data_IF_133514792937
#
_entry.id   IF_133514792937
#
_cell.length_a   1.000
_cell.length_b   1.000
_cell.length_c   1.000
_cell.angle_alpha   90.00
_cell.angle_beta   90.00
_cell.angle_gamma   90.00
#
_symmetry.space_group_name_H-M   'P 1'
#
loop_
_entity.id
_entity.type
_entity.pdbx_description
1 polymer ?
#
# COMPACT_ATOMS: atom_id res chain seq x y z
N UNK A 1 4.33 2.19 29.92
CA UNK A 1 3.60 1.24 28.82
C UNK A 1 3.05 1.98 27.62
N UNK A 2 3.55 2.54 26.54
CA UNK A 2 3.23 2.81 25.45
C UNK A 2 1.64 3.23 24.99
N UNK A 3 1.08 4.03 25.42
CA UNK A 3 -0.22 4.53 25.04
C UNK A 3 -0.78 4.37 23.38
N UNK A 4 0.06 3.69 22.69
CA UNK A 4 -0.42 3.23 21.43
C UNK A 4 -0.63 2.15 21.21
N UNK A 5 -0.66 0.94 22.05
CA UNK A 5 -1.11 0.02 22.52
C UNK A 5 -2.95 -0.57 22.11
N UNK A 6 -3.65 0.38 22.37
CA UNK A 6 -5.08 -0.01 22.44
C UNK A 6 -5.42 0.67 20.80
N UNK A 7 -5.25 1.49 20.18
CA UNK A 7 -5.18 1.90 19.16
C UNK A 7 -4.86 1.02 17.80
N UNK A 8 -3.53 0.19 18.18
CA UNK A 8 -2.90 -0.43 17.68
C UNK A 8 -3.58 -1.52 17.54
N UNK A 9 -4.24 -2.75 18.68
CA UNK A 9 -5.12 -3.68 18.95
C UNK A 9 -6.07 -3.33 18.36
N UNK A 10 -7.40 -2.21 18.57
CA UNK A 10 -7.85 -1.71 17.65
C UNK A 10 -7.97 -2.02 16.19
N UNK A 11 -6.71 -1.54 15.26
CA UNK A 11 -7.13 -1.27 13.84
C UNK A 11 -6.44 -3.38 13.25
N UNK A 12 -5.36 -3.72 14.44
CA UNK A 12 -5.27 -5.16 13.97
C UNK A 12 -5.88 -5.96 13.89
N UNK A 13 -7.71 -5.66 14.97
CA UNK A 13 -9.02 -6.45 15.29
C UNK A 13 -9.47 -6.38 14.37
N UNK A 14 -9.36 -5.39 13.00
CA UNK A 14 -10.37 -4.75 11.91
C UNK A 14 -10.87 -6.26 11.23
N UNK A 15 -11.61 -6.57 10.36
CA UNK A 15 -12.06 -7.54 9.48
C UNK A 15 -10.82 -6.98 8.27
N UNK A 16 -11.01 -5.85 7.91
CA UNK A 16 -10.13 -5.52 6.63
C UNK A 16 -8.60 -6.00 6.62
N UNK A 17 -7.99 -5.47 8.32
CA UNK A 17 -6.49 -5.93 8.50
C UNK A 17 -6.49 -6.90 8.46
N UNK A 18 -7.40 -7.94 8.67
CA UNK A 18 -6.97 -9.85 9.34
C UNK A 18 -6.82 -10.22 7.75
N UNK A 19 -8.13 -9.91 6.99
CA UNK A 19 -8.04 -10.29 6.09
C UNK A 19 -6.73 -9.73 4.45
N UNK A 20 -6.16 -9.11 5.06
CA UNK A 20 -5.27 -7.98 4.46
C UNK A 20 -3.93 -8.93 4.90
N UNK A 21 -3.71 -9.97 5.68
CA UNK A 21 -3.05 -10.64 6.43
C UNK A 21 -2.97 -11.53 5.80
N UNK A 22 -4.21 -12.21 5.26
CA UNK A 22 -4.66 -13.80 4.52
C UNK A 22 -4.23 -13.57 3.06
N UNK A 23 -4.87 -12.56 2.47
CA UNK A 23 -4.34 -12.25 1.27
C UNK A 23 -2.34 -12.04 0.85
N UNK A 24 -1.88 -11.46 1.99
CA UNK A 24 -0.52 -11.21 1.72
C UNK A 24 0.12 -13.11 1.57
N UNK A 25 0.01 -13.32 2.97
CA UNK A 25 -0.01 -14.66 2.86
C UNK A 25 -0.23 -15.94 1.34
N UNK A 26 -1.29 -15.77 0.99
CA UNK A 26 -1.64 -16.63 0.12
C UNK A 26 -0.38 -15.74 -1.30
N UNK A 27 -0.51 -14.44 -1.87
CA UNK A 27 -0.05 -13.89 -2.15
C UNK A 27 1.66 -14.11 -2.45
N UNK A 28 2.19 -14.28 -1.42
CA UNK A 28 3.76 -14.55 -1.18
C UNK A 28 4.31 -15.46 -1.41
N UNK A 29 2.81 -17.03 -1.31
CA UNK A 29 3.21 -18.44 -1.48
C UNK A 29 2.74 -18.97 -2.92
N UNK A 30 1.82 -18.02 -3.69
CA UNK A 30 1.16 -18.51 -4.63
C UNK A 30 2.50 -18.72 -6.05
N UNK A 31 2.57 -19.62 -6.35
CA UNK A 31 3.88 -19.72 -7.32
C UNK A 31 3.38 -18.92 -9.01
N UNK A 32 2.14 -19.20 -9.54
CA UNK A 32 1.91 -18.13 -10.05
C UNK A 32 2.20 -16.57 -10.42
N UNK A 33 1.44 -16.17 -8.66
CA UNK A 33 2.25 -14.70 -8.21
C UNK A 33 3.59 -14.27 -8.80
N UNK A 34 3.93 -15.45 -7.76
CA UNK A 34 5.62 -15.34 -7.70
C UNK A 34 6.09 -15.15 -9.04
N UNK A 35 5.82 -15.87 -10.21
CA UNK A 35 6.71 -16.15 -11.20
C UNK A 35 6.31 -14.63 -12.22
N UNK A 36 5.17 -14.24 -12.12
CA UNK A 36 4.72 -13.03 -12.93
C UNK A 36 5.52 -12.04 -12.48
N UNK A 37 5.54 -11.78 -11.11
CA UNK A 37 6.66 -11.01 -10.19
C UNK A 37 7.77 -10.92 -10.66
N UNK A 38 8.65 -12.37 -11.09
CA UNK A 38 9.93 -12.68 -11.16
C UNK A 38 10.07 -11.90 -12.95
N UNK A 39 9.28 -12.37 -13.38
CA UNK A 39 9.27 -11.97 -15.00
C UNK A 39 8.72 -10.04 -15.39
N UNK A 40 8.07 -9.54 -14.60
CA UNK A 40 8.18 -8.21 -14.07
C UNK A 40 9.66 -7.71 -13.79
N UNK A 41 10.17 -8.30 -12.76
CA UNK A 41 11.74 -7.67 -12.69
C UNK A 41 12.44 -8.18 -13.67
N UNK A 42 12.55 -9.33 -14.29
CA UNK A 42 13.25 -9.54 -15.26
C UNK A 42 12.81 -8.13 -16.79
N UNK A 43 12.17 -8.08 -17.00
CA UNK A 43 11.48 -7.03 -18.15
C UNK A 43 11.81 -5.44 -17.86
N UNK A 44 12.00 -5.08 -16.30
CA UNK A 44 12.10 -4.29 -15.69
C UNK A 44 14.43 -3.21 -15.89
N UNK A 45 14.68 -5.16 -15.68
CA UNK A 45 16.20 -4.95 -15.37
C UNK A 45 16.54 -4.50 -17.15
N UNK A 46 15.68 -5.30 -18.14
CA UNK A 46 15.52 -5.26 -19.03
C UNK A 46 15.47 -3.53 -20.22
N UNK A 47 14.74 -3.34 -19.53
CA UNK A 47 13.87 -1.69 -19.52
C UNK A 47 15.13 -0.66 -18.79
N UNK A 48 15.32 -0.79 -17.64
CA UNK A 48 16.68 -0.47 -17.48
C UNK A 48 17.93 -0.04 -18.04
N UNK A 49 18.12 -1.75 -18.24
CA UNK A 49 19.80 -1.65 -19.53
C UNK A 49 19.60 -0.70 -20.46
N UNK A 50 18.22 -1.41 -21.56
CA UNK A 50 18.19 -0.59 -22.83
C UNK A 50 18.13 1.22 -22.81
N UNK A 51 17.47 1.92 -21.28
CA UNK A 51 17.50 3.38 -21.44
C UNK A 51 18.88 3.50 -21.04
N UNK A 52 19.82 3.22 -20.18
CA UNK A 52 20.81 3.33 -19.93
C UNK A 52 21.91 3.28 -20.88
N UNK A 53 21.89 2.50 -21.97
CA UNK A 53 22.54 2.14 -23.73
C UNK A 53 22.12 2.71 -24.56
N UNK A 54 20.88 3.72 -24.46
CA UNK A 54 20.38 4.83 -25.78
C UNK A 54 19.69 3.76 -26.67
N UNK A 55 18.98 2.33 -26.43
CA UNK A 55 18.89 1.62 -27.20
C UNK A 55 17.31 1.70 -27.69
N UNK A 56 16.79 2.88 -27.90
CA UNK A 56 15.40 3.40 -28.01
C UNK A 56 14.21 2.82 -28.73
N UNK A 57 14.47 1.56 -29.28
CA UNK A 57 13.57 0.81 -30.13
C UNK A 57 13.39 -0.36 -29.03
N UNK A 58 14.48 -0.94 -28.25
CA UNK A 58 14.61 -1.76 -27.29
C UNK A 58 13.95 -1.47 -25.91
N UNK A 59 13.85 -0.06 -25.81
CA UNK A 59 13.34 0.56 -24.39
C UNK A 59 11.70 0.66 -24.86
N UNK A 60 11.40 1.22 -25.95
CA UNK A 60 9.86 0.88 -26.21
C UNK A 60 9.21 -0.31 -26.27
N UNK A 61 9.74 -1.42 -26.45
CA UNK A 61 9.27 -2.76 -26.33
C UNK A 61 9.33 -2.95 -25.45
N UNK A 62 10.18 -3.15 -24.25
CA UNK A 62 10.50 -3.59 -23.02
C UNK A 62 9.41 -2.45 -21.99
N UNK A 63 9.39 -1.47 -22.66
CA UNK A 63 8.53 -0.46 -21.58
C UNK A 63 6.97 -0.97 -22.40
N UNK A 64 6.70 -1.36 -23.41
CA UNK A 64 5.25 -2.02 -23.46
C UNK A 64 4.89 -3.47 -22.78
N UNK A 65 5.81 -4.46 -22.83
CA UNK A 65 6.48 -5.38 -22.15
C UNK A 65 5.73 -5.29 -20.89
N UNK A 66 6.43 -4.49 -20.30
CA UNK A 66 6.49 -4.22 -18.96
C UNK A 66 4.85 -3.70 -18.74
N UNK A 67 4.14 -2.87 -18.76
CA UNK A 67 2.93 -2.27 -19.10
C UNK A 67 1.74 -3.57 -18.92
N UNK A 68 2.23 -4.11 -19.86
CA UNK A 68 1.44 -5.65 -19.97
C UNK A 68 1.22 -6.66 -19.23
N UNK A 69 2.51 -6.61 -18.63
CA UNK A 69 2.93 -7.68 -17.90
C UNK A 69 2.60 -7.48 -16.07
N UNK A 70 2.70 -5.69 -16.04
CA UNK A 70 2.18 -5.15 -14.78
C UNK A 70 0.28 -5.64 -14.69
N UNK A 71 -0.22 -4.71 -15.73
CA UNK A 71 -1.41 -4.80 -15.92
C UNK A 71 -2.31 -6.14 -15.45
N UNK A 72 -1.54 -7.52 -16.04
CA UNK A 72 -2.24 -8.88 -16.03
C UNK A 72 -1.82 -8.90 -14.52
N UNK A 73 -0.53 -8.80 -13.91
CA UNK A 73 -0.25 -9.16 -12.50
C UNK A 73 -1.72 -8.18 -11.52
N UNK A 74 -1.96 -7.00 -11.67
CA UNK A 74 -2.95 -6.21 -11.28
C UNK A 74 -4.52 -6.23 -11.44
N UNK A 75 -4.72 -7.24 -12.57
CA UNK A 75 -5.91 -7.90 -12.49
C UNK A 75 -6.49 -9.17 -12.06
N UNK A 76 -5.24 -9.46 -11.18
CA UNK A 76 -5.86 -10.88 -10.68
C UNK A 76 -6.78 -10.42 -9.38
N UNK A 77 -7.67 -11.38 -9.16
CA UNK A 77 -8.86 -10.83 -8.50
C UNK A 77 -8.08 -11.05 -6.64
N UNK A 78 -7.21 -11.67 -6.50
CA UNK A 78 -6.58 -11.55 -5.42
C UNK A 78 -5.45 -10.49 -4.81
N UNK A 79 -4.99 -9.83 -5.81
CA UNK A 79 -4.35 -8.84 -6.03
C UNK A 79 -5.10 -7.45 -6.19
N UNK A 80 -5.81 -7.63 -6.79
CA UNK A 80 -7.48 -6.32 -6.99
C UNK A 80 -7.50 -6.36 -5.24
N UNK A 81 -8.43 -7.04 -5.17
CA UNK A 81 -8.91 -7.55 -3.22
C UNK A 81 -7.78 -6.46 -2.34
N UNK A 82 -6.83 -7.12 -2.53
CA UNK A 82 -5.51 -6.71 -1.37
C UNK A 82 -5.32 -5.26 -1.32
N UNK A 83 -5.40 -4.38 -3.13
CA UNK A 83 -5.06 -3.59 -2.97
C UNK A 83 -6.41 -2.29 -2.85
N UNK A 84 -7.72 -3.24 -2.86
CA UNK A 84 -8.59 -2.11 -2.53
C UNK A 84 -9.08 -1.94 -0.65
N UNK A 85 -8.64 -3.22 -0.09
CA UNK A 85 -8.32 -3.53 1.26
C UNK A 85 -7.42 -2.24 1.86
N UNK A 86 -6.24 -2.07 0.79
CA UNK A 86 -5.39 -1.23 1.49
C UNK A 86 -5.37 0.27 1.34
N UNK A 87 -6.77 0.45 0.65
CA UNK A 87 -7.50 1.68 0.63
C UNK A 87 -8.16 1.89 1.36
N UNK A 88 -8.91 1.19 1.67
CA UNK A 88 -9.88 1.47 2.70
C UNK A 88 -9.38 1.33 4.20
N UNK A 89 -8.15 0.73 4.43
CA UNK A 89 -7.47 0.72 5.87
C UNK A 89 -6.98 1.89 5.96
N UNK A 90 -6.45 2.28 4.62
CA UNK A 90 -5.88 3.35 4.56
C UNK A 90 -6.37 4.90 5.07
N UNK A 91 -7.49 4.64 4.17
CA UNK A 91 -8.51 5.77 4.57
C UNK A 91 -9.27 5.99 6.24
N UNK A 92 -9.40 4.57 6.95
CA UNK A 92 -10.26 4.83 8.23
C UNK A 92 -8.58 5.15 8.96
N UNK A 93 -7.55 4.76 8.50
CA UNK A 93 -6.38 5.45 9.54
C UNK A 93 -6.05 7.14 9.25
N UNK A 94 -6.28 7.47 8.08
CA UNK A 94 -6.70 8.93 7.84
C UNK A 94 -7.16 9.96 8.28
N UNK A 95 -8.72 9.29 8.35
CA UNK A 95 -10.08 9.46 9.44
C UNK A 95 -9.32 10.02 10.85
N UNK A 96 -8.72 8.39 11.41
CA UNK A 96 -9.07 8.34 13.00
C UNK A 96 -7.49 9.52 12.89
N UNK A 97 -6.53 9.45 11.93
CA UNK A 97 -5.82 11.21 12.64
C UNK A 97 -5.86 12.06 12.44
N UNK A 98 -6.95 12.75 11.83
CA UNK A 98 -7.95 13.90 11.84
C UNK A 98 -8.65 14.07 12.57
N UNK A 99 -9.29 12.93 13.10
CA UNK A 99 -10.42 13.02 14.48
C UNK A 99 -9.06 13.17 15.34
N UNK A 100 -8.10 12.65 15.87
CA UNK A 100 -6.80 13.17 16.54
C UNK A 100 -7.26 14.32 17.04
N UNK A 101 -6.14 14.58 15.36
CA UNK A 101 -5.57 16.30 15.42
C UNK A 101 -6.98 17.59 15.74
N UNK A 102 -7.92 16.71 15.49
CA UNK A 102 -8.71 18.08 15.54
C UNK A 102 -9.50 17.79 17.63
N UNK A 103 -9.17 16.50 17.76
CA UNK A 103 -9.62 16.33 19.34
C UNK A 103 -8.19 17.28 20.08
N UNK A 104 -7.12 17.14 19.67
CA UNK A 104 -6.17 17.97 20.13
C UNK A 104 -6.20 19.48 20.39
N UNK A 105 -7.02 20.16 19.08
CA UNK A 105 -6.94 20.98 18.36
C UNK A 105 -8.03 21.74 19.82
N UNK A 106 -9.27 21.33 19.71
CA UNK A 106 -9.80 21.81 20.67
C UNK A 106 -9.57 21.84 22.31
N UNK A 107 -8.64 20.81 22.63
CA UNK A 107 -7.92 20.75 23.94
C UNK A 107 -7.66 22.11 24.08
N UNK A 108 -6.53 22.31 23.14
CA UNK A 108 -5.63 23.23 23.13
C UNK A 108 -6.18 24.80 23.48
N UNK A 109 -6.92 24.57 22.28
CA UNK A 109 -7.58 26.02 22.60
C UNK A 109 -8.42 25.86 23.39
N UNK A 110 -9.44 25.33 24.04
CA UNK A 110 -9.57 25.27 25.61
C UNK A 110 -8.87 25.72 27.16
N UNK A 111 -7.70 25.05 26.90
CA UNK A 111 -6.35 25.73 27.26
C UNK A 111 -6.08 27.40 26.95
N UNK A 112 -6.81 28.20 26.03
CA UNK A 112 -5.96 28.97 25.86
C UNK A 112 -7.29 30.28 25.91
N UNK A 113 -8.09 29.62 26.05
CA UNK A 113 -9.79 30.41 26.43
C UNK A 113 -9.68 30.43 28.10
N UNK A 114 -9.31 29.32 28.20
CA UNK A 114 -9.01 29.87 30.22
C UNK A 114 -7.70 29.14 30.71
N UNK A 115 -6.46 30.42 30.79
CA UNK A 115 -5.54 30.33 31.14
C UNK A 115 -5.51 30.10 32.78
N UNK A 116 -4.93 28.83 33.27
CA UNK A 116 -5.12 28.72 34.24
C UNK A 116 -3.77 30.35 34.89
N UNK A 117 -4.23 31.18 35.73
CA UNK A 117 -3.93 32.57 35.93
C UNK A 117 -4.51 33.73 35.03
#
# INVERSE_FOLDING_TARGET
MSNISPLKEYFSNLPEVKRIKELEKYIDTNEEIKKSFNEIKRIQKNLVSSKEFHQDNQYQMYLEEYKNAKMHLLDLPFVEEYLELIEIVGTKLKDASSWIEEELQKTINGWATHPFF
#
